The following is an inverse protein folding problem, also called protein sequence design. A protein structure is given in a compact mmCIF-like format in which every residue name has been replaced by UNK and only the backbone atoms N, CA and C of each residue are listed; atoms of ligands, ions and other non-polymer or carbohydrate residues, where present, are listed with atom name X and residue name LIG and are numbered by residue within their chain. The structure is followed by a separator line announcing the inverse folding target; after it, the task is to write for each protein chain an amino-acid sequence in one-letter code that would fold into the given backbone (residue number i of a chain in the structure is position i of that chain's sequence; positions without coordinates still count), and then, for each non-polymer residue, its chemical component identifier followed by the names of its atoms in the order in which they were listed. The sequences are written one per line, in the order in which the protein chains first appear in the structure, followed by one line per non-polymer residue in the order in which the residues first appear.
data_IF_766578766168
#
_entry.id   IF_766578766168
#
_cell.length_a   1.000
_cell.length_b   1.000
_cell.length_c   1.000
_cell.angle_alpha   90.00
_cell.angle_beta   90.00
_cell.angle_gamma   90.00
#
_symmetry.space_group_name_H-M   'P 1'
#
loop_
_entity.id
_entity.type
_entity.pdbx_description
1 polymer ?
#
# COMPACT_ATOMS: atom_id res chain seq x y z
N UNK A 1 17.03 20.83 -12.26
CA UNK A 1 16.19 20.60 -13.56
C UNK A 1 16.60 19.27 -13.99
N UNK A 2 15.46 17.82 -12.95
CA UNK A 2 15.92 16.49 -12.77
C UNK A 2 16.07 16.08 -14.19
N UNK A 3 17.01 15.99 -14.90
CA UNK A 3 17.20 14.85 -16.34
C UNK A 3 16.16 13.69 -16.35
N UNK A 4 15.60 13.41 -17.50
CA UNK A 4 14.54 12.60 -17.47
C UNK A 4 14.57 11.07 -17.21
N UNK A 5 15.33 10.94 -16.49
CA UNK A 5 15.91 8.87 -16.91
C UNK A 5 15.19 7.96 -16.61
N UNK A 6 14.83 8.17 -15.29
CA UNK A 6 13.71 7.05 -14.50
C UNK A 6 12.69 7.31 -13.84
N UNK A 7 11.71 6.65 -13.65
CA UNK A 7 10.84 7.13 -12.86
C UNK A 7 10.83 6.33 -11.54
N UNK A 8 11.14 7.01 -10.51
CA UNK A 8 11.31 6.42 -9.24
C UNK A 8 9.76 5.99 -8.82
N UNK A 9 9.17 4.56 -8.62
CA UNK A 9 7.64 4.39 -8.19
C UNK A 9 7.70 3.94 -7.09
N UNK A 10 7.57 4.10 -5.84
CA UNK A 10 6.91 3.53 -4.67
C UNK A 10 6.33 2.48 -4.48
N UNK A 11 6.67 1.44 -4.04
CA UNK A 11 5.04 0.72 -3.72
C UNK A 11 4.77 0.71 -2.19
N UNK A 12 3.82 0.86 -2.04
CA UNK A 12 2.85 1.17 -0.56
C UNK A 12 2.17 0.14 0.24
N UNK A 13 2.27 -0.58 1.04
CA UNK A 13 1.40 -2.10 1.20
C UNK A 13 0.88 -1.53 2.99
N UNK A 14 -0.28 -1.69 2.91
CA UNK A 14 -1.15 -1.15 3.92
C UNK A 14 -1.50 -2.13 4.78
N UNK A 15 -0.88 -2.61 6.35
CA UNK A 15 -1.10 -3.89 7.12
C UNK A 15 -1.46 -3.20 8.49
N UNK A 16 -0.91 -1.94 9.03
CA UNK A 16 -1.95 -1.15 10.19
C UNK A 16 -3.12 -0.63 10.18
N UNK A 17 -3.63 -0.77 11.16
CA UNK A 17 -5.31 -0.06 11.21
C UNK A 17 -6.07 -0.95 10.43
N UNK A 18 -5.82 -2.00 9.48
CA UNK A 18 -6.82 -2.90 9.05
C UNK A 18 -7.76 -3.24 10.34
N UNK A 19 -9.10 -3.27 9.39
CA UNK A 19 -10.16 -3.77 9.72
C UNK A 19 -11.06 -4.87 9.54
N UNK A 20 -10.97 -6.24 10.27
CA UNK A 20 -11.96 -6.97 9.28
C UNK A 20 -12.61 -7.58 10.34
N UNK A 21 -13.67 -8.25 9.86
CA UNK A 21 -14.80 -9.03 11.08
C UNK A 21 -14.38 -10.58 10.87
N UNK A 22 -12.83 -10.68 10.74
CA UNK A 22 -11.69 -12.33 10.88
C UNK A 22 -11.35 -12.21 12.39
N UNK A 23 -12.32 -13.70 12.70
CA UNK A 23 -12.00 -13.73 14.38
C UNK A 23 -10.82 -14.86 14.73
N UNK A 24 -9.36 -15.00 13.53
CA UNK A 24 -8.84 -15.97 12.83
C UNK A 24 -7.71 -15.44 14.29
N UNK A 25 -6.83 -16.36 15.08
CA UNK A 25 -6.21 -16.31 15.95
C UNK A 25 -4.66 -15.83 14.87
N UNK A 26 -4.74 -15.35 13.84
CA UNK A 26 -3.51 -15.17 13.27
C UNK A 26 -3.63 -14.13 12.58
N UNK A 27 -2.72 -12.93 12.41
CA UNK A 27 -3.06 -11.94 11.52
C UNK A 27 -3.61 -12.11 10.35
N UNK A 28 -4.66 -11.44 9.87
CA UNK A 28 -5.45 -11.37 8.52
C UNK A 28 -4.83 -11.80 7.15
N UNK A 29 -3.40 -10.60 7.39
CA UNK A 29 -2.44 -10.28 6.24
C UNK A 29 -1.86 -11.83 5.88
N UNK A 30 -2.26 -12.41 7.00
CA UNK A 30 -1.20 -13.78 6.38
C UNK A 30 -2.31 -14.88 6.14
N UNK A 31 -3.69 -14.66 5.98
CA UNK A 31 -4.65 -15.47 5.17
C UNK A 31 -3.54 -16.26 3.97
N UNK A 32 -3.74 -17.58 3.75
CA UNK A 32 -3.58 -18.19 2.59
C UNK A 32 -4.60 -17.47 1.78
N UNK A 33 -3.88 -16.72 0.12
CA UNK A 33 -4.20 -16.42 -1.31
C UNK A 33 -4.36 -18.01 -1.97
N UNK A 34 -3.04 -18.71 -2.16
CA UNK A 34 -3.14 -19.87 -2.66
C UNK A 34 -1.72 -20.57 -1.50
N UNK A 35 -1.61 -22.08 -1.66
CA UNK A 35 -0.78 -23.38 -1.04
C UNK A 35 1.13 -22.69 -0.88
N UNK A 36 1.20 -21.62 0.47
CA UNK A 36 2.17 -21.35 0.51
C UNK A 36 2.37 -19.59 -0.24
N UNK A 37 1.54 -19.43 -0.09
CA UNK A 37 1.41 -17.92 -0.64
C UNK A 37 0.26 -17.01 0.15
N UNK A 38 1.02 -16.30 1.11
CA UNK A 38 -0.13 -15.45 1.62
C UNK A 38 -0.52 -14.03 0.94
N UNK A 39 -1.41 -13.26 1.83
CA UNK A 39 -1.89 -12.00 1.25
C UNK A 39 -1.19 -11.14 1.34
N UNK A 40 0.05 -11.34 2.25
CA UNK A 40 1.08 -9.91 2.68
C UNK A 40 1.91 -10.20 1.37
N UNK A 41 2.37 -11.48 1.24
CA UNK A 41 3.59 -12.09 0.18
C UNK A 41 2.42 -11.36 -1.53
N UNK A 42 1.34 -11.96 -1.88
CA UNK A 42 0.51 -11.44 -2.61
C UNK A 42 0.37 -9.74 -3.25
N UNK A 43 0.46 -8.61 -2.59
CA UNK A 43 0.72 -7.34 -2.21
C UNK A 43 2.16 -7.23 -2.64
N UNK A 44 3.20 -7.75 -2.20
CA UNK A 44 4.51 -7.27 -2.04
C UNK A 44 4.87 -7.71 -4.04
N UNK A 45 4.43 -9.07 -3.87
CA UNK A 45 4.77 -9.55 -5.54
C UNK A 45 4.22 -8.50 -6.42
N UNK A 46 2.90 -7.85 -6.22
CA UNK A 46 2.05 -7.08 -7.01
C UNK A 46 3.03 -5.81 -7.06
N UNK A 47 3.06 -5.79 -5.91
CA UNK A 47 4.15 -4.04 -6.18
C UNK A 47 5.33 -4.21 -7.02
N UNK A 48 6.04 -5.41 -6.79
CA UNK A 48 7.26 -5.47 -7.65
C UNK A 48 6.78 -5.87 -9.44
N UNK A 49 5.95 -6.51 -9.11
CA UNK A 49 5.16 -6.33 -11.10
C UNK A 49 4.66 -5.53 -11.08
N UNK A 50 3.97 -4.41 -10.56
CA UNK A 50 3.88 -2.72 -11.01
C UNK A 50 4.82 -2.43 -11.33
N UNK A 51 6.19 -2.87 -11.14
CA UNK A 51 7.22 -1.91 -11.15
C UNK A 51 7.71 -1.56 -10.51
N UNK A 52 7.49 -1.20 -8.90
CA UNK A 52 7.92 -0.67 -8.05
C UNK A 52 9.66 -0.32 -7.83
N UNK A 53 10.18 0.47 -7.49
CA UNK A 53 11.64 0.39 -7.34
C UNK A 53 12.13 0.34 -5.61
N UNK A 54 10.81 0.23 -4.92
CA UNK A 54 10.89 0.16 -3.30
C UNK A 54 9.79 -0.01 -2.84
N UNK A 55 9.36 -0.85 -2.02
CA UNK A 55 8.10 -1.44 -1.39
C UNK A 55 8.49 -0.97 -0.09
N UNK A 56 7.31 -0.26 0.61
CA UNK A 56 6.87 0.01 2.00
C UNK A 56 5.67 -0.28 2.83
N UNK A 57 6.27 -0.93 3.19
CA UNK A 57 5.09 -1.92 4.38
C UNK A 57 4.88 -1.10 5.59
N UNK A 58 3.57 -0.68 6.04
CA UNK A 58 3.09 -0.23 6.69
C UNK A 58 2.74 -0.96 7.84
N UNK A 59 3.70 -1.74 9.19
CA UNK A 59 3.20 -2.72 9.91
C UNK A 59 3.74 -1.67 11.32
N UNK A 60 2.48 -2.31 12.30
CA UNK A 60 3.12 -1.83 13.67
C UNK A 60 4.08 -2.58 14.09
N UNK A 61 4.62 -2.24 15.18
CA UNK A 61 5.92 -2.86 15.82
C UNK A 61 4.96 -4.50 16.31
N UNK A 62 3.78 -4.93 16.46
CA UNK A 62 3.17 -6.16 16.98
C UNK A 62 3.57 -6.89 15.55
N UNK A 63 2.86 -6.57 14.40
CA UNK A 63 2.75 -7.54 13.26
C UNK A 63 4.24 -7.41 12.51
N UNK A 64 4.85 -6.44 12.82
CA UNK A 64 6.11 -5.98 11.59
C UNK A 64 7.15 -7.12 11.59
N UNK A 65 7.43 -7.90 12.55
CA UNK A 65 8.34 -8.75 12.68
C UNK A 65 7.89 -10.03 12.40
N UNK A 66 6.57 -10.53 12.21
CA UNK A 66 6.30 -11.62 11.71
C UNK A 66 6.03 -11.38 10.08
N UNK A 67 5.55 -10.21 9.10
CA UNK A 67 5.66 -10.00 8.42
C UNK A 67 7.09 -9.89 7.60
N UNK A 68 7.79 -9.52 8.15
CA UNK A 68 9.19 -9.28 7.74
C UNK A 68 9.93 -10.91 7.71
N UNK A 69 9.31 -11.85 8.67
CA UNK A 69 10.03 -13.07 8.89
C UNK A 69 9.29 -14.04 7.49
N UNK A 70 7.63 -13.59 7.02
CA UNK A 70 7.60 -14.27 5.74
C UNK A 70 7.85 -13.70 4.73
N UNK A 71 7.87 -12.44 4.61
CA UNK A 71 8.45 -11.96 3.48
C UNK A 71 9.87 -11.29 3.09
N UNK A 72 10.85 -11.04 4.14
CA UNK A 72 11.99 -10.81 3.81
C UNK A 72 12.47 -9.14 3.74
N UNK A 73 13.98 -8.67 3.60
CA UNK A 73 13.91 -7.11 2.91
C UNK A 73 14.31 -7.26 1.82
N UNK A 74 14.08 -7.85 0.90
CA UNK A 74 13.86 -7.86 -0.65
C UNK A 74 13.29 -8.60 -1.33
N UNK A 75 12.45 -8.18 -2.58
CA UNK A 75 11.87 -9.15 -3.61
C UNK A 75 13.21 -8.92 -5.15
N UNK A 76 12.86 -10.03 -5.77
CA UNK A 76 13.47 -9.97 -7.17
C UNK A 76 12.11 -9.14 -7.81
N UNK A 77 12.09 -8.21 -8.67
CA UNK A 77 11.07 -7.68 -10.54
C UNK A 77 11.22 -8.82 -11.11
N UNK A 78 9.60 -9.58 -10.92
CA UNK A 78 9.29 -10.53 -11.67
C UNK A 78 9.42 -10.46 -13.45
N UNK A 79 9.89 -9.11 -13.97
CA UNK A 79 9.65 -9.18 -15.24
C UNK A 79 11.31 -9.08 -15.22
N UNK A 80 12.44 -8.54 -14.69
CA UNK A 80 13.74 -8.98 -15.18
C UNK A 80 13.73 -10.41 -15.05
N UNK A 81 13.40 -11.08 -13.57
CA UNK A 81 13.68 -12.65 -13.44
C UNK A 81 13.47 -13.31 -14.96
N UNK A 82 12.33 -13.70 -14.78
CA UNK A 82 12.12 -14.04 -16.39
C UNK A 82 12.60 -13.38 -17.71
N UNK A 83 13.14 -12.93 -17.73
CA UNK A 83 14.19 -12.34 -18.79
C UNK A 83 15.01 -13.46 -19.41
N UNK A 84 14.92 -14.05 -20.14
CA UNK A 84 16.21 -14.56 -21.42
C UNK A 84 17.31 -13.61 -21.35
N UNK A 85 18.21 -14.19 -20.65
CA UNK A 85 19.45 -13.20 -20.96
C UNK A 85 20.83 -14.32 -20.82
N UNK A 86 22.06 -13.43 -21.60
CA UNK A 86 23.22 -14.71 -21.27
C UNK A 86 23.72 -14.57 -19.97
N UNK A 87 23.48 -13.86 -19.05
CA UNK A 87 24.23 -13.74 -17.80
C UNK A 87 23.08 -13.13 -16.94
N UNK A 88 21.71 -14.18 -16.71
CA UNK A 88 20.41 -14.03 -15.79
C UNK A 88 20.68 -13.86 -14.87
N UNK A 89 21.73 -13.86 -13.60
CA UNK A 89 22.29 -13.25 -12.51
C UNK A 89 22.70 -11.71 -12.60
N UNK A 90 22.93 -10.77 -13.57
CA UNK A 90 23.15 -9.39 -13.99
C UNK A 90 22.45 -9.01 -13.90
N UNK A 91 21.21 -9.43 -14.49
CA UNK A 91 20.13 -8.70 -14.70
C UNK A 91 18.95 -8.56 -13.90
N UNK A 92 18.63 -9.75 -13.26
CA UNK A 92 17.98 -9.71 -12.03
C UNK A 92 18.13 -8.39 -10.86
N UNK A 93 17.11 -7.38 -11.03
CA UNK A 93 16.65 -6.54 -10.20
C UNK A 93 16.12 -6.62 -8.97
N UNK A 94 16.57 -6.17 -8.11
CA UNK A 94 16.39 -6.60 -6.34
C UNK A 94 15.71 -5.28 -6.03
N UNK A 95 14.34 -5.63 -5.46
CA UNK A 95 13.39 -4.60 -4.68
C UNK A 95 13.41 -4.20 -3.18
N UNK A 96 14.17 -3.26 -2.50
CA UNK A 96 14.11 -3.31 -1.70
C UNK A 96 12.63 -3.01 -0.77
N UNK A 97 12.76 -3.62 0.77
CA UNK A 97 11.49 -3.51 1.25
C UNK A 97 11.65 -2.98 2.47
N UNK A 98 10.93 -1.80 3.05
CA UNK A 98 11.22 -1.32 4.13
C UNK A 98 10.00 -1.22 4.57
N UNK A 99 10.21 -1.52 6.40
CA UNK A 99 8.83 -1.92 7.41
C UNK A 99 8.85 -0.34 7.92
N UNK A 100 7.80 0.26 8.10
CA UNK A 100 7.42 1.02 8.83
C UNK A 100 6.02 1.33 9.45
N UNK A 101 6.09 1.74 10.87
CA UNK A 101 5.41 1.60 11.74
C UNK A 101 4.13 3.51 11.34
N UNK A 102 2.88 3.20 12.21
CA UNK A 102 2.59 4.17 12.01
C UNK A 102 3.07 5.43 13.36
N UNK A 103 2.97 6.24 13.03
CA UNK A 103 3.88 7.19 13.92
C UNK A 103 2.81 6.87 15.12
N UNK A 104 3.43 7.28 16.57
CA UNK A 104 3.26 7.00 17.79
C UNK A 104 1.90 8.23 18.17
N UNK A 105 2.05 9.77 17.67
CA UNK A 105 1.74 10.74 17.67
C UNK A 105 -0.10 10.29 16.93
N UNK A 106 -0.08 9.93 15.84
CA UNK A 106 -1.27 9.72 15.09
C UNK A 106 -1.83 8.20 15.25
N UNK A 107 -1.14 7.13 15.93
CA UNK A 107 -1.53 6.01 16.67
C UNK A 107 -2.97 6.62 17.09
N UNK A 108 -4.38 5.75 17.37
CA UNK A 108 -5.20 6.06 17.62
C UNK A 108 -6.26 7.45 17.87
N UNK A 109 -5.65 8.07 17.01
CA UNK A 109 -6.31 9.70 15.95
C UNK A 109 -6.65 9.31 15.06
N UNK A 110 -5.87 9.37 14.09
CA UNK A 110 -5.92 9.31 12.17
C UNK A 110 -5.34 8.15 12.17
N UNK A 111 -5.02 6.72 12.65
CA UNK A 111 -4.69 5.58 12.42
C UNK A 111 -6.27 4.97 11.59
N UNK A 112 -6.64 5.12 10.68
CA UNK A 112 -7.42 4.51 9.68
C UNK A 112 -6.56 3.87 9.19
N UNK A 113 -7.22 2.49 8.09
CA UNK A 113 -6.54 1.82 6.95
C UNK A 113 -5.99 2.73 6.07
N UNK A 114 -6.95 3.89 5.36
CA UNK A 114 -6.33 4.39 4.40
C UNK A 114 -5.69 5.61 4.91
N UNK A 115 -5.42 6.01 6.09
CA UNK A 115 -4.40 6.58 6.58
C UNK A 115 -3.28 6.12 6.70
N UNK A 116 -2.89 4.51 7.36
CA UNK A 116 -1.73 3.69 6.99
C UNK A 116 -0.72 4.14 5.54
N UNK A 117 -1.91 3.90 4.53
CA UNK A 117 -1.22 4.08 3.03
C UNK A 117 -0.24 6.08 3.03
N UNK A 118 -1.11 6.78 3.42
CA UNK A 118 -0.80 8.10 3.91
C UNK A 118 0.62 8.36 4.42
N UNK A 119 0.78 7.39 5.44
CA UNK A 119 1.71 7.22 6.30
C UNK A 119 2.76 6.46 5.84
N UNK A 120 2.30 5.05 4.72
CA UNK A 120 3.72 4.67 4.22
C UNK A 120 4.50 5.90 3.16
N UNK A 121 3.65 6.65 2.55
CA UNK A 121 3.75 7.32 1.47
C UNK A 121 4.79 8.44 2.05
N UNK A 122 4.28 9.13 3.05
CA UNK A 122 5.39 10.17 4.07
C UNK A 122 6.57 9.60 4.17
N UNK A 123 6.62 8.77 4.92
CA UNK A 123 8.12 7.85 5.44
C UNK A 123 8.64 7.59 4.25
N UNK A 124 8.01 7.08 3.07
CA UNK A 124 8.92 7.23 1.67
C UNK A 124 9.45 8.15 1.23
N UNK A 125 8.71 8.99 1.33
CA UNK A 125 9.10 10.65 0.74
C UNK A 125 10.19 11.35 1.98
N UNK A 126 9.90 11.17 2.95
CA UNK A 126 10.72 11.92 3.88
C UNK A 126 12.48 11.04 3.86
N UNK A 127 12.17 9.55 4.04
CA UNK A 127 13.35 9.12 4.06
C UNK A 127 14.41 9.22 2.93
N UNK A 128 13.76 9.12 1.82
CA UNK A 128 14.20 8.82 0.35
C UNK A 128 14.94 9.90 -0.22
N UNK A 129 14.04 11.26 0.45
CA UNK A 129 14.57 12.86 0.31
C UNK A 129 15.42 13.54 1.13
N UNK A 130 15.58 12.68 2.29
CA UNK A 130 16.46 12.81 3.28
C UNK A 130 17.97 12.15 2.98
N UNK A 131 17.70 11.21 2.05
CA UNK A 131 19.12 10.69 1.38
C UNK A 131 19.33 11.15 0.30
N UNK A 132 18.60 11.19 -0.57
CA UNK A 132 19.19 12.48 -1.58
C UNK A 132 17.75 12.08 -2.46
N UNK A 133 17.55 13.93 -3.57
CA UNK A 133 16.57 14.15 -4.14
C UNK A 133 16.49 13.54 -5.21
N UNK A 134 17.42 12.69 -5.58
CA UNK A 134 16.94 11.82 -6.53
C UNK A 134 16.76 10.08 -6.62
N UNK A 135 16.46 10.03 -5.23
CA UNK A 135 15.78 8.58 -4.88
C UNK A 135 14.28 9.21 -4.27
N UNK A 136 13.88 10.72 -4.15
CA UNK A 136 12.96 10.61 -4.19
C UNK A 136 11.68 9.87 -4.87
N UNK A 137 10.54 9.29 -4.26
CA UNK A 137 9.48 8.97 -5.23
C UNK A 137 8.64 9.43 -5.78
N UNK A 138 8.44 9.53 -7.16
CA UNK A 138 7.91 10.46 -8.10
C UNK A 138 6.10 10.12 -8.09
N UNK A 139 5.98 8.64 -8.00
CA UNK A 139 4.90 8.20 -7.79
C UNK A 139 4.75 7.08 -7.11
N UNK A 140 3.42 6.58 -6.17
CA UNK A 140 3.41 5.97 -5.56
C UNK A 140 2.46 4.87 -5.90
N UNK A 141 2.32 3.54 -5.83
CA UNK A 141 1.40 2.17 -6.34
C UNK A 141 1.44 1.77 -4.81
N UNK A 142 -0.63 1.69 -4.65
CA UNK A 142 -0.75 1.21 -3.66
C UNK A 142 -1.34 -0.21 -3.55
N UNK A 143 -0.81 -1.46 -2.71
CA UNK A 143 -1.38 -2.70 -3.22
C UNK A 143 -1.97 -3.16 -1.35
N UNK A 144 -2.86 -3.79 -1.66
CA UNK A 144 -3.97 -3.76 -0.62
C UNK A 144 -3.94 -5.63 -0.33
N UNK A 145 -3.16 -6.23 0.97
CA UNK A 145 -2.72 -7.50 1.17
C UNK A 145 -4.39 -8.50 0.99
N UNK A 146 -5.48 -8.14 1.23
CA UNK A 146 -6.71 -8.67 1.09
C UNK A 146 -7.52 -8.41 0.12
N UNK A 147 -7.14 -7.71 -1.31
CA UNK A 147 -7.78 -7.35 -2.46
C UNK A 147 -7.43 -8.68 -3.37
N UNK A 148 -7.79 -9.35 -3.78
CA UNK A 148 -7.58 -10.38 -4.13
C UNK A 148 -8.41 -10.26 -5.72
N UNK A 149 -7.33 -10.64 -6.53
CA UNK A 149 -7.70 -10.72 -8.03
C UNK A 149 -6.41 -10.72 -8.89
N UNK A 150 -6.58 -10.96 -10.04
CA UNK A 150 -5.39 -11.86 -10.57
C UNK A 150 -4.11 -11.21 -10.94
N UNK A 151 -3.01 -11.56 -11.09
CA UNK A 151 -1.42 -11.19 -10.95
C UNK A 151 -1.48 -10.96 -12.93
N UNK A 152 -1.82 -11.47 -13.67
CA UNK A 152 -1.82 -11.13 -15.13
C UNK A 152 -2.36 -9.49 -15.76
N UNK A 153 -3.44 -8.97 -15.41
CA UNK A 153 -3.69 -7.85 -15.16
C UNK A 153 -3.03 -6.90 -14.80
N UNK A 154 -2.15 -6.58 -13.82
CA UNK A 154 -1.23 -5.85 -13.17
C UNK A 154 0.03 -6.15 -14.37
N UNK A 155 0.56 -7.31 -15.00
CA UNK A 155 1.34 -7.53 -15.33
C UNK A 155 1.60 -7.13 -17.20
N UNK A 156 0.88 -6.93 -17.57
CA UNK A 156 -0.28 -6.50 -18.99
C UNK A 156 -0.45 -4.86 -18.79
N UNK A 157 -0.65 -4.28 -18.03
CA UNK A 157 -1.10 -2.91 -17.55
C UNK A 157 -0.01 -2.01 -16.85
N UNK A 158 1.34 -2.90 -16.85
CA UNK A 158 2.69 -2.31 -16.06
C UNK A 158 3.40 -0.71 -16.91
N UNK A 159 2.92 -1.10 -18.32
CA UNK A 159 3.72 0.63 -18.61
C UNK A 159 2.68 1.63 -18.51
N UNK A 160 0.90 1.18 -18.31
CA UNK A 160 0.06 2.44 -18.10
C UNK A 160 0.09 2.78 -16.53
N UNK A 161 0.54 2.16 -15.82
CA UNK A 161 0.57 1.87 -13.87
C UNK A 161 1.97 3.15 -14.27
N UNK A 162 2.78 3.27 -14.98
CA UNK A 162 4.38 3.62 -14.66
C UNK A 162 4.17 4.81 -15.81
N UNK A 163 2.75 5.39 -16.12
CA UNK A 163 2.85 6.86 -16.71
C UNK A 163 3.12 7.99 -15.36
N UNK A 164 4.18 8.54 -16.25
CA UNK A 164 4.65 9.90 -15.55
C UNK A 164 3.61 10.80 -15.38
N UNK A 165 2.48 11.05 -16.13
CA UNK A 165 1.60 11.96 -15.97
C UNK A 165 0.16 11.56 -15.59
N UNK A 166 -0.03 10.54 -15.44
CA UNK A 166 -1.59 10.63 -14.98
C UNK A 166 -2.03 9.37 -13.77
N UNK A 167 -2.97 9.40 -13.31
CA UNK A 167 -3.19 8.19 -12.11
C UNK A 167 -3.84 6.66 -13.12
N UNK A 168 -3.24 5.88 -12.58
CA UNK A 168 -3.86 5.00 -12.72
C UNK A 168 -5.10 3.87 -11.42
N UNK A 169 -5.99 3.37 -12.31
CA UNK A 169 -7.09 2.70 -11.18
C UNK A 169 -7.47 1.53 -11.38
N UNK A 170 -7.46 0.22 -10.65
CA UNK A 170 -7.98 -0.81 -11.14
C UNK A 170 -9.73 -0.73 -10.89
N UNK A 171 -10.57 -1.53 -11.76
CA UNK A 171 -12.11 -1.06 -11.07
C UNK A 171 -12.76 -2.55 -11.26
N UNK A 172 -13.65 -2.58 -10.75
CA UNK A 172 -14.65 -3.90 -10.47
C UNK A 172 -15.83 -3.59 -10.49
N UNK A 173 -16.90 -3.75 -11.67
CA UNK A 173 -18.12 -3.61 -11.69
C UNK A 173 -17.81 -1.96 -11.78
N UNK A 174 -17.36 -1.57 -12.51
CA UNK A 174 -16.93 0.39 -12.19
C UNK A 174 -16.77 0.88 -11.15
N UNK A 175 -16.52 0.08 -9.64
CA UNK A 175 -16.30 0.59 -8.73
C UNK A 175 -14.57 0.63 -8.31
N UNK A 176 -14.25 1.56 -7.81
CA UNK A 176 -13.04 1.65 -7.27
C UNK A 176 -12.52 1.78 -5.65
N UNK A 177 -11.09 2.32 -5.88
CA UNK A 177 -11.22 3.18 -4.62
C UNK A 177 -11.70 4.12 -3.57
N UNK A 178 -12.36 4.74 -4.39
CA UNK A 178 -13.18 6.45 -4.46
C UNK A 178 -14.62 5.81 -4.18
N UNK A 179 -14.82 4.21 -4.18
CA UNK A 179 -16.05 3.25 -3.92
C UNK A 179 -15.69 3.09 -2.45
N UNK A 180 -14.82 2.90 -1.97
CA UNK A 180 -14.43 2.11 -1.05
C UNK A 180 -14.10 0.68 -1.23
N UNK A 181 -13.87 0.17 -2.55
CA UNK A 181 -13.43 -0.88 -2.62
C UNK A 181 -11.99 -0.95 -2.98
N UNK A 182 -11.01 -2.27 -1.83
CA UNK A 182 -9.75 -1.64 -1.97
C UNK A 182 -8.91 -2.49 -3.00
N UNK A 183 -9.24 -1.84 -3.90
CA UNK A 183 -8.12 -2.05 -5.21
C UNK A 183 -7.17 -1.16 -5.45
N UNK A 184 -6.45 -1.95 -5.63
CA UNK A 184 -4.94 -1.51 -6.19
C UNK A 184 -5.15 -0.06 -7.27
N UNK A 185 -4.31 1.25 -6.83
CA UNK A 185 -4.26 2.61 -7.73
C UNK A 185 -3.06 3.21 -8.05
N UNK A 186 -2.87 4.06 -8.42
CA UNK A 186 -1.25 5.10 -8.11
C UNK A 186 -1.65 6.14 -7.69
N UNK A 187 -1.04 7.13 -7.31
CA UNK A 187 -0.78 8.70 -6.92
C UNK A 187 0.26 8.94 -6.89
N UNK A 188 0.44 10.42 -7.27
CA UNK A 188 1.25 11.45 -7.16
C UNK A 188 1.59 12.24 -5.42
N UNK A 189 2.72 12.68 -5.33
CA UNK A 189 3.24 13.28 -3.93
C UNK A 189 1.80 14.38 -3.80
N UNK A 190 0.91 15.35 -5.19
CA UNK A 190 0.21 16.47 -5.33
C UNK A 190 -1.00 15.26 -4.69
N UNK A 191 -1.49 14.61 -4.68
CA UNK A 191 -2.65 13.75 -5.00
C UNK A 191 -2.99 13.49 -2.63
N UNK A 192 -1.22 12.84 -2.60
CA UNK A 192 -1.02 12.87 -0.87
C UNK A 192 -1.29 14.26 -0.33
N UNK A 193 -0.76 14.70 -0.83
CA UNK A 193 -1.11 16.52 -0.25
C UNK A 193 -2.32 16.92 -0.14
N UNK A 194 -3.31 17.14 -0.95
CA UNK A 194 -4.61 16.95 -1.06
C UNK A 194 -5.38 15.99 0.07
N UNK A 195 -4.86 14.60 -0.51
CA UNK A 195 -6.23 14.23 0.61
C UNK A 195 -5.91 14.11 1.83
N UNK A 196 -4.06 14.30 2.51
CA UNK A 196 -3.94 14.38 3.86
C UNK A 196 -4.98 16.22 4.35
N UNK A 197 -4.85 16.88 3.32
CA UNK A 197 -5.43 18.42 3.86
C UNK A 197 -6.75 18.09 4.16
N UNK A 198 -7.70 17.50 3.09
CA UNK A 198 -8.85 16.82 3.17
C UNK A 198 -8.93 16.33 4.60
N UNK A 199 -8.26 15.17 5.09
CA UNK A 199 -8.76 14.58 6.23
C UNK A 199 -8.58 15.28 7.40
N UNK A 200 -7.58 16.39 7.34
CA UNK A 200 -7.28 17.69 8.25
C UNK A 200 -8.44 18.32 8.67
N UNK A 201 -9.05 18.86 7.66
CA UNK A 201 -10.33 19.63 7.29
C UNK A 201 -11.61 18.56 8.13
N UNK A 202 -11.46 17.41 7.66
CA UNK A 202 -12.76 16.50 8.76
C UNK A 202 -12.67 16.28 9.64
N UNK A 203 -11.22 15.74 10.13
CA UNK A 203 -11.29 15.31 11.24
C UNK A 203 -12.12 16.55 12.43
N UNK A 204 -12.56 15.55 13.24
CA UNK A 204 -12.59 16.36 14.53
C UNK A 204 -11.24 16.06 15.49
N UNK A 205 -11.33 17.07 16.24
CA UNK A 205 -9.89 17.13 17.17
C UNK A 205 -10.39 16.78 18.73
N UNK A 206 -9.66 17.06 19.77
CA UNK A 206 -9.68 17.02 21.47
C UNK A 206 -10.76 17.95 21.71
N UNK A 207 -10.86 19.25 20.80
CA UNK A 207 -11.41 20.61 21.25
C UNK A 207 -12.60 21.43 20.48
N UNK A 208 -13.61 22.08 20.61
CA UNK A 208 -14.11 22.49 19.69
C UNK A 208 -13.48 23.63 19.08
N UNK A 209 -14.37 24.12 17.95
CA UNK A 209 -13.10 25.48 17.04
C UNK A 209 -14.14 26.55 18.57
N UNK A 210 -13.28 27.43 18.70
CA UNK A 210 -13.09 28.59 19.57
C UNK A 210 -14.62 29.46 19.19
N UNK A 211 -14.95 29.71 20.49
CA UNK A 211 -16.63 30.92 20.12
C UNK A 211 -16.20 32.10 19.75
N UNK A 212 -16.89 32.87 18.80
CA UNK A 212 -16.52 34.37 18.72
C UNK A 212 -15.90 34.93 19.44
N UNK A 213 -14.87 35.34 19.93
CA UNK A 213 -14.55 36.27 20.79
C UNK A 213 -13.25 35.42 21.75
N UNK A 214 -13.02 34.32 21.23
CA UNK A 214 -11.70 33.42 22.01
C UNK A 214 -10.96 32.99 21.08
N UNK A 215 -9.33 33.68 21.80
CA UNK A 215 -8.43 32.97 21.45
C UNK A 215 -7.92 31.38 21.44
N UNK A 216 -8.25 30.95 22.18
CA UNK A 216 -8.25 29.24 22.25
C UNK A 216 -9.52 28.65 22.69
N UNK A 217 -9.42 27.45 22.43
CA UNK A 217 -10.76 26.80 22.79
C UNK A 217 -10.81 26.25 24.02
N UNK A 218 -11.74 26.61 25.26
CA UNK A 218 -12.04 26.08 26.15
C UNK A 218 -12.66 24.40 26.39
N UNK A 219 -13.75 24.20 25.77
CA UNK A 219 -14.54 23.37 25.66
C UNK A 219 -13.84 22.08 24.58
N UNK A 220 -13.57 20.89 25.86
CA UNK A 220 -13.51 19.55 25.22
C UNK A 220 -14.41 18.81 24.14
N UNK A 221 -14.38 17.64 23.06
CA UNK A 221 -15.43 17.30 22.37
C UNK A 221 -15.31 16.18 23.57
N UNK A 222 -16.53 15.40 23.44
CA UNK A 222 -16.95 13.91 24.00
C UNK A 222 -15.68 13.06 23.37
N UNK A 223 -15.74 12.12 24.33
CA UNK A 223 -14.05 11.13 24.40
C UNK A 223 -14.66 10.59 22.64
N UNK A 224 -15.65 9.92 22.38
CA UNK A 224 -16.51 8.92 21.12
C UNK A 224 -16.00 9.96 19.92
N UNK A 225 -16.47 11.13 20.37
CA UNK A 225 -16.57 12.28 18.98
C UNK A 225 -15.34 13.19 18.40
N UNK A 226 -13.80 12.34 19.64
CA UNK A 226 -12.64 13.22 19.57
C UNK A 226 -12.40 11.82 17.98
N UNK A 227 -11.31 12.65 17.37
CA UNK A 227 -10.44 12.28 16.24
C UNK A 227 -11.24 10.97 15.43
N UNK A 228 -11.90 11.64 14.59
CA UNK A 228 -13.06 11.04 13.86
C UNK A 228 -12.24 10.58 13.21
N UNK A 229 -11.57 11.02 12.21
CA UNK A 229 -10.08 10.23 11.26
C UNK A 229 -9.68 8.77 11.18
N UNK A 230 -10.03 8.17 12.85
CA UNK A 230 -10.06 6.87 12.66
C UNK A 230 -10.70 5.54 12.19
N UNK A 231 -11.35 6.26 11.76
CA UNK A 231 -12.96 5.69 11.73
C UNK A 231 -13.07 5.80 10.17
N UNK A 232 -12.47 6.54 9.53
CA UNK A 232 -12.55 7.16 7.64
C UNK A 232 -12.59 5.83 6.83
N UNK A 233 -13.18 5.77 6.05
CA UNK A 233 -13.37 4.38 4.72
C UNK A 233 -12.05 5.29 4.28
N UNK A 234 -11.60 4.24 2.75
CA UNK A 234 -11.31 4.62 2.05
C UNK A 234 -11.83 5.33 1.24
N UNK A 235 -12.91 5.43 0.77
CA UNK A 235 -13.57 6.68 -0.60
C UNK A 235 -13.18 8.24 0.39
N UNK A 236 -13.37 8.28 1.68
CA UNK A 236 -13.09 10.01 2.46
C UNK A 236 -11.96 9.93 2.34
N UNK A 237 -11.01 8.72 2.54
CA UNK A 237 -9.27 9.22 2.51
C UNK A 237 -8.60 9.82 1.26
N UNK A 238 -9.62 9.02 0.30
CA UNK A 238 -8.90 9.07 -0.94
C UNK A 238 -9.80 10.00 -2.31
N UNK A 239 -10.65 10.07 -1.73
CA UNK A 239 -11.69 11.14 -2.53
C UNK A 239 -11.21 12.38 -3.11
N UNK A 240 -9.98 12.92 -2.78
CA UNK A 240 -8.89 13.88 -3.04
C UNK A 240 -8.36 13.56 -3.91
N UNK A 241 -7.80 12.02 -4.18
CA UNK A 241 -7.02 11.77 -5.59
C UNK A 241 -7.44 12.47 -7.02
N UNK A 242 -6.36 12.99 -8.04
CA UNK A 242 -6.85 13.18 -9.31
C UNK A 242 -7.51 11.95 -10.19
N UNK A 243 -8.54 12.00 -10.24
CA UNK A 243 -9.15 11.20 -11.35
C UNK A 243 -10.10 12.02 -12.46
N UNK A 244 -9.13 12.42 -13.36
CA UNK A 244 -9.66 13.14 -14.38
C UNK A 244 -9.64 12.04 -16.22
N UNK A 245 -10.29 12.97 -17.12
CA UNK A 245 -10.77 11.69 -17.80
C UNK A 245 -9.43 11.35 -18.78
N UNK A 246 -7.81 11.68 -18.26
CA UNK A 246 -6.91 11.08 -18.88
C UNK A 246 -6.56 10.06 -18.05
N UNK A 247 -7.31 9.89 -16.89
CA UNK A 247 -6.63 8.85 -15.44
C UNK A 247 -7.03 7.13 -16.43
N UNK A 248 -6.15 6.20 -16.59
CA UNK A 248 -6.76 5.16 -16.94
C UNK A 248 -7.15 4.21 -15.98
N UNK A 249 -8.44 3.53 -16.79
CA UNK A 249 -9.12 2.83 -15.67
C UNK A 249 -9.26 1.14 -16.21
N UNK A 250 -8.64 0.64 -15.77
CA UNK A 250 -8.34 -1.28 -16.27
C UNK A 250 -9.41 -2.01 -14.82
N UNK A 251 -10.51 -2.41 -15.83
CA UNK A 251 -11.53 -3.41 -15.68
C UNK A 251 -11.21 -4.69 -15.14
N UNK A 252 -10.63 -4.93 -14.17
CA UNK A 252 -10.28 -6.49 -13.22
C UNK A 252 -11.54 -8.12 -13.63
N UNK A 253 -10.94 -9.11 -13.91
CA UNK A 253 -11.90 -9.91 -14.76
C UNK A 253 -12.65 -10.26 -13.64
N UNK A 254 -12.13 -10.46 -12.61
CA UNK A 254 -12.80 -10.95 -11.17
C UNK A 254 -12.17 -10.08 -9.71
N UNK A 255 -12.62 -9.97 -8.59
CA UNK A 255 -11.87 -9.39 -7.61
C UNK A 255 -12.98 -9.92 -6.22
N UNK A 256 -12.20 -10.12 -5.07
CA UNK A 256 -12.64 -10.22 -3.82
C UNK A 256 -12.17 -10.07 -2.67
N UNK A 257 -13.04 -9.33 -2.36
CA UNK A 257 -12.57 -8.36 -0.54
C UNK A 257 -12.33 -9.50 0.33
N UNK A 258 -11.50 -9.61 0.62
CA UNK A 258 -11.05 -10.82 1.94
C UNK A 258 -11.01 -9.78 3.16
N UNK A 259 -11.07 -8.28 3.41
CA UNK A 259 -11.91 -7.87 4.51
C UNK A 259 -12.85 -8.46 5.02
N UNK A 260 -13.71 -9.06 4.43
CA UNK A 260 -15.15 -10.19 4.90
C UNK A 260 -14.40 -11.35 5.22
N UNK A 261 -14.84 -12.17 6.05
CA UNK A 261 -14.67 -13.88 6.25
C UNK A 261 -15.56 -14.33 5.13
N UNK A 262 -16.75 -13.49 4.48
CA UNK A 262 -17.79 -14.49 3.54
C UNK A 262 -17.05 -14.20 2.52
N UNK A 263 -16.67 -13.40 1.69
CA UNK A 263 -16.19 -13.15 0.67
C UNK A 263 -14.88 -13.84 0.47
N UNK A 264 -13.82 -13.94 1.60
CA UNK A 264 -12.59 -14.79 1.86
C UNK A 264 -13.29 -16.31 1.39
N UNK A 265 -13.69 -17.08 1.80
CA UNK A 265 -14.61 -18.01 2.00
C UNK A 265 -15.22 -18.48 0.58
N UNK A 266 -15.97 -17.50 -0.14
CA UNK A 266 -16.40 -17.57 -1.68
C UNK A 266 -14.81 -17.43 -2.64
N UNK A 267 -14.16 -16.60 -2.26
CA UNK A 267 -13.09 -16.87 -3.01
C UNK A 267 -12.31 -18.00 -2.93
N UNK A 268 -12.27 -18.60 -2.03
CA UNK A 268 -11.41 -20.09 -1.70
C UNK A 268 -12.64 -21.31 -2.26
N UNK A 269 -13.69 -21.20 -2.15
CA UNK A 269 -14.63 -21.95 -2.80
C UNK A 269 -15.03 -21.69 -4.64
N UNK A 270 -13.80 -20.95 -4.67
CA UNK A 270 -14.20 -20.10 -6.41
C UNK A 270 -13.52 -21.11 -7.19
N UNK A 271 -13.70 -20.61 -8.53
CA UNK A 271 -12.88 -20.94 -9.68
C UNK A 271 -11.76 -20.39 -9.88
N UNK A 272 -11.93 -19.27 -9.48
CA UNK A 272 -10.62 -17.91 -9.51
C UNK A 272 -9.50 -17.89 -8.63
N UNK A 273 -8.08 -18.17 -9.29
CA UNK A 273 -7.08 -18.67 -8.73
C UNK A 273 -6.20 -17.48 -8.74
N UNK A 274 -5.38 -17.05 -8.15
CA UNK A 274 -4.07 -16.15 -8.21
C UNK A 274 -2.95 -17.27 -8.22
N UNK A 275 -2.38 -17.24 -9.51
CA UNK A 275 -1.29 -18.18 -10.06
C UNK A 275 -0.22 -18.03 -9.29
N UNK A 276 0.54 -19.20 -8.54
CA UNK A 276 1.60 -19.12 -7.62
C UNK A 276 2.70 -18.72 -8.74
N UNK A 277 3.24 -17.77 -7.93
CA UNK A 277 4.78 -16.88 -8.65
C UNK A 277 5.69 -18.18 -8.27
N UNK A 278 7.05 -18.42 -9.15
CA UNK A 278 8.18 -18.98 -8.54
C UNK A 278 8.47 -18.75 -6.88
N UNK A 279 9.36 -19.91 -6.52
CA UNK A 279 9.18 -20.02 -5.24
C UNK A 279 10.56 -18.58 -4.48
N UNK A 280 11.34 -18.60 -5.92
CA UNK A 280 12.26 -17.34 -5.48
C UNK A 280 11.55 -16.00 -5.42
N UNK A 281 10.71 -15.98 -6.20
CA UNK A 281 9.70 -14.80 -6.00
C UNK A 281 9.01 -14.59 -4.91
N UNK A 282 8.60 -15.62 -4.18
CA UNK A 282 8.04 -14.77 -3.13
C UNK A 282 8.70 -15.37 -1.42
N UNK A 283 9.68 -16.10 -1.67
CA UNK A 283 10.06 -16.39 0.00
C UNK A 283 10.82 -15.50 0.28
N UNK A 284 10.98 -15.29 1.52
CA UNK A 284 11.86 -14.53 2.22
C UNK A 284 13.56 -14.34 2.07
N UNK A 285 13.88 -12.77 1.10
CA UNK A 285 15.15 -12.78 0.82
C UNK A 285 15.75 -11.96 2.41
N UNK A 286 16.61 -12.85 3.19
CA UNK A 286 17.27 -11.64 4.10
C UNK A 286 19.11 -10.87 3.45
N UNK A 287 19.29 -9.99 4.12
CA UNK A 287 20.59 -9.27 3.61
C UNK A 287 21.48 -10.08 4.43
N UNK A 288 22.51 -10.56 4.48
CA UNK A 288 23.33 -11.06 5.20
C UNK A 288 24.14 -10.30 6.31
N UNK A 289 23.81 -10.53 7.54
CA UNK A 289 24.28 -10.46 8.67
C UNK A 289 25.71 -9.90 8.70
N UNK A 290 26.32 -9.27 8.13
CA UNK A 290 27.95 -8.94 8.04
C UNK A 290 28.45 -8.99 9.64
N UNK A 291 29.22 -10.15 9.40
CA UNK A 291 29.75 -9.92 10.65
C UNK A 291 30.96 -9.18 11.00
N UNK A 292 30.55 -8.55 12.06
CA UNK A 292 31.54 -7.49 12.65
C UNK A 292 32.13 -8.02 13.45
N UNK A 293 33.39 -8.86 12.85
CA UNK A 293 34.63 -9.33 13.21
C UNK A 293 35.23 -7.50 14.21
N UNK A 294 35.26 -7.78 15.56
CA UNK A 294 35.46 -7.52 16.68
C UNK A 294 37.38 -7.40 16.77
#
# INVERSE_FOLDING_TARGET
MKTQYRLHMAGIVPVASLKTDHDNAVSEVLLPVDNGLSAIQKSVYECALAGCSTIWIVANDDIAPIVRHIVGDWIYDPVYFNRMSKFPSQERKEIPIYYVPVHPKDRDRRDSYGWSVLCGQITAWHTCHRISTWLTPDKYYVSFPLSLFDFSVVRENRKLIRDKKNNFFFTFNNENIKNDLPLSFTMFGEDFKKCRRHINKKTTREYLPPSPGERFPSEKLPLEKRWSARHFPLNVVFHSVMMNSKSTKIEVPWFYDAREWSSYTDYMASESKIEKPYIELIRPHTHEKFPYEE
#
